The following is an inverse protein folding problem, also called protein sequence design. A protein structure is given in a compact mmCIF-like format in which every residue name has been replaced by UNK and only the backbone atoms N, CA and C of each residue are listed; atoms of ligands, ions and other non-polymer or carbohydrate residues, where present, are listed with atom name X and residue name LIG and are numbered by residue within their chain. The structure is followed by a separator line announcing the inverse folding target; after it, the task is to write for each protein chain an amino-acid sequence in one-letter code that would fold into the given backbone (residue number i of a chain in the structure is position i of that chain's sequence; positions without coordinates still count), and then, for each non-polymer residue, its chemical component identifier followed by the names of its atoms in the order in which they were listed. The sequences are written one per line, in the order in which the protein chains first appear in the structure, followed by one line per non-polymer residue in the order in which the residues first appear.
data_IF_858020125096
#
_entry.id   IF_858020125096
#
_cell.length_a   1.000
_cell.length_b   1.000
_cell.length_c   1.000
_cell.angle_alpha   90.00
_cell.angle_beta   90.00
_cell.angle_gamma   90.00
#
_symmetry.space_group_name_H-M   'P 1'
#
loop_
_entity.id
_entity.type
_entity.pdbx_description
1 polymer ?
#
# COMPACT_ATOMS: atom_id res chain seq x y z
N UNK A 1 -6.42 -40.25 -20.95
CA UNK A 1 -5.69 -39.01 -21.35
C UNK A 1 -5.68 -38.24 -20.14
N UNK A 2 -5.33 -37.73 -18.68
CA UNK A 2 -5.21 -37.35 -17.83
C UNK A 2 -4.77 -35.53 -18.41
N UNK A 3 -5.61 -34.16 -18.75
CA UNK A 3 -4.63 -33.11 -19.16
C UNK A 3 -4.11 -32.92 -17.65
N UNK A 4 -3.16 -32.47 -17.82
CA UNK A 4 -2.61 -31.39 -16.91
C UNK A 4 -3.00 -29.78 -16.96
N UNK A 5 -3.79 -29.65 -16.84
CA UNK A 5 -4.51 -28.56 -16.59
C UNK A 5 -3.65 -27.39 -16.01
N UNK A 6 -2.50 -26.60 -16.92
CA UNK A 6 -2.04 -25.70 -15.81
C UNK A 6 -2.92 -24.68 -15.00
N UNK A 7 -1.90 -24.91 -13.70
CA UNK A 7 -2.96 -23.97 -12.77
C UNK A 7 -2.90 -22.39 -13.40
N UNK A 8 -4.02 -21.85 -13.46
CA UNK A 8 -3.98 -20.41 -14.14
C UNK A 8 -4.24 -19.61 -12.94
N UNK A 9 -4.00 -18.34 -12.89
CA UNK A 9 -3.58 -17.23 -11.85
C UNK A 9 -5.49 -17.25 -11.72
N UNK A 10 -5.79 -17.22 -10.39
CA UNK A 10 -7.31 -17.41 -9.76
C UNK A 10 -7.32 -16.17 -9.29
N UNK A 11 -6.40 -15.17 -8.67
CA UNK A 11 -6.40 -14.09 -7.63
C UNK A 11 -5.79 -14.31 -6.55
N UNK A 12 -5.11 -15.66 -6.48
CA UNK A 12 -4.60 -15.93 -5.12
C UNK A 12 -3.45 -16.35 -5.05
N UNK A 13 -1.89 -15.62 -4.49
CA UNK A 13 -0.43 -16.27 -4.64
C UNK A 13 -0.21 -17.50 -4.72
N UNK A 14 -1.30 -18.49 -3.89
CA UNK A 14 -0.98 -20.06 -4.23
C UNK A 14 -1.46 -20.71 -5.37
N UNK A 15 -1.78 -19.93 -6.03
CA UNK A 15 -1.53 -20.13 -7.65
C UNK A 15 -1.12 -19.70 -8.67
N UNK A 16 0.13 -19.34 -7.90
CA UNK A 16 1.68 -18.67 -8.58
C UNK A 16 2.55 -19.67 -8.32
N UNK A 17 3.44 -19.78 -9.77
CA UNK A 17 4.49 -20.62 -9.07
C UNK A 17 5.61 -20.21 -8.49
N UNK A 18 6.55 -20.92 -7.45
CA UNK A 18 7.57 -20.47 -6.95
C UNK A 18 8.68 -19.57 -7.47
N UNK A 19 9.04 -20.28 -8.84
CA UNK A 19 9.79 -19.36 -9.25
C UNK A 19 9.87 -17.92 -9.94
N UNK A 20 8.61 -17.67 -9.93
CA UNK A 20 7.61 -16.58 -10.51
C UNK A 20 8.01 -15.26 -9.26
N UNK A 21 7.36 -15.61 -7.84
CA UNK A 21 6.90 -15.08 -6.82
C UNK A 21 8.79 -14.80 -6.26
N UNK A 22 9.44 -15.77 -6.88
CA UNK A 22 11.40 -15.45 -6.16
C UNK A 22 11.78 -13.87 -7.29
N UNK A 23 11.16 -14.16 -8.76
CA UNK A 23 11.33 -13.16 -9.34
C UNK A 23 10.68 -11.84 -8.69
N UNK A 24 9.64 -11.76 -8.65
CA UNK A 24 8.87 -11.00 -7.90
C UNK A 24 9.30 -10.24 -6.89
N UNK A 25 9.78 -11.10 -5.94
CA UNK A 25 10.33 -10.87 -4.25
C UNK A 25 11.76 -9.92 -5.03
N UNK A 26 12.38 -10.38 -5.67
CA UNK A 26 13.39 -9.80 -5.96
C UNK A 26 13.09 -8.17 -6.92
N UNK A 27 12.37 -8.28 -7.37
CA UNK A 27 11.75 -6.63 -8.13
C UNK A 27 10.91 -5.71 -6.80
N UNK A 28 10.35 -6.62 -5.48
CA UNK A 28 9.87 -5.73 -4.37
C UNK A 28 11.08 -5.17 -4.00
N UNK A 29 12.13 -6.21 -3.58
CA UNK A 29 13.27 -5.95 -2.73
C UNK A 29 13.88 -4.61 -3.53
N UNK A 30 13.94 -4.31 -4.25
CA UNK A 30 14.41 -3.23 -5.38
C UNK A 30 13.42 -2.27 -5.60
N UNK A 31 12.60 -2.27 -5.84
CA UNK A 31 11.49 -1.07 -5.95
C UNK A 31 10.43 -0.36 -4.97
N UNK A 32 10.18 -1.70 -4.03
CA UNK A 32 9.12 -1.43 -3.62
C UNK A 32 8.36 -2.01 -2.63
N UNK A 33 8.09 -2.25 -1.18
CA UNK A 33 7.15 -3.42 -0.82
C UNK A 33 6.33 -3.93 -0.71
N UNK A 34 5.14 -3.62 -1.42
CA UNK A 34 3.82 -3.98 -2.13
C UNK A 34 3.87 -4.39 -3.78
N UNK A 35 3.20 -5.40 -4.29
CA UNK A 35 3.03 -5.70 -5.45
C UNK A 35 1.65 -6.17 -5.43
N UNK A 36 1.00 -5.62 -6.70
CA UNK A 36 -0.16 -5.97 -7.05
C UNK A 36 -0.48 -6.49 -8.51
N UNK A 37 -1.63 -7.81 -8.47
CA UNK A 37 -1.25 -8.45 -9.81
C UNK A 37 -2.38 -7.90 -10.70
N UNK A 38 -2.57 -8.33 -12.36
CA UNK A 38 -3.64 -8.29 -13.06
C UNK A 38 -4.33 -9.50 -12.54
N UNK A 39 -5.81 -9.01 -12.96
CA UNK A 39 -6.68 -9.72 -13.52
C UNK A 39 -7.54 -9.04 -14.73
N UNK A 40 -7.99 -10.35 -16.13
CA UNK A 40 -8.56 -11.35 -15.69
C UNK A 40 -7.72 -12.96 -15.53
N UNK A 41 -8.33 -13.45 -15.21
CA UNK A 41 -7.79 -15.17 -15.03
C UNK A 41 -7.34 -16.01 -15.79
N UNK A 42 -6.89 -15.20 -17.25
CA UNK A 42 -6.35 -16.18 -18.57
C UNK A 42 -4.97 -16.55 -18.48
N UNK A 43 -4.34 -16.34 -17.75
CA UNK A 43 -2.42 -16.80 -18.03
C UNK A 43 -2.43 -17.13 -16.60
N UNK A 44 -0.82 -18.05 -16.88
CA UNK A 44 -0.49 -18.58 -16.14
C UNK A 44 0.14 -17.66 -14.86
N UNK A 45 0.61 -16.89 -15.85
CA UNK A 45 1.28 -15.69 -15.00
C UNK A 45 0.78 -13.89 -15.33
N UNK A 46 0.60 -13.45 -14.45
CA UNK A 46 -0.43 -12.11 -14.33
C UNK A 46 0.53 -11.47 -14.76
N UNK A 47 0.30 -10.15 -15.18
CA UNK A 47 2.24 -8.86 -15.28
C UNK A 47 1.22 -8.12 -13.96
N UNK A 48 1.94 -7.60 -12.95
CA UNK A 48 2.29 -6.74 -11.85
C UNK A 48 2.65 -5.12 -12.00
N UNK A 49 2.29 -5.02 -10.59
CA UNK A 49 2.63 -3.51 -10.44
C UNK A 49 3.66 -3.34 -9.04
N UNK A 50 4.85 -2.83 -9.07
CA UNK A 50 5.51 -3.10 -7.40
C UNK A 50 5.12 -1.33 -7.45
N UNK A 51 4.65 -0.91 -6.40
CA UNK A 51 3.87 0.04 -5.56
C UNK A 51 5.33 0.44 -4.43
N UNK A 52 6.44 1.22 -4.24
CA UNK A 52 6.91 2.17 -3.66
C UNK A 52 6.32 2.51 -2.53
N UNK A 53 6.80 2.90 -1.03
CA UNK A 53 6.63 3.71 0.22
C UNK A 53 5.93 5.00 -0.81
N UNK A 54 6.68 5.58 -1.49
CA UNK A 54 6.12 7.03 -2.17
C UNK A 54 4.71 6.71 -2.95
N UNK A 55 4.10 5.27 -2.91
CA UNK A 55 3.01 5.34 -3.70
C UNK A 55 3.55 5.34 -5.44
N UNK A 56 4.60 5.41 -5.84
CA UNK A 56 4.84 5.17 -7.06
C UNK A 56 4.93 3.55 -7.63
N UNK A 57 4.37 3.67 -8.95
CA UNK A 57 4.11 2.36 -9.11
C UNK A 57 4.77 2.07 -10.54
N UNK A 58 5.36 0.90 -10.44
CA UNK A 58 6.17 0.17 -12.04
C UNK A 58 5.70 -1.27 -11.95
N UNK A 59 4.99 -1.05 -13.39
CA UNK A 59 4.56 -2.35 -14.05
C UNK A 59 5.83 -3.09 -14.88
N UNK A 60 5.20 -4.39 -14.13
CA UNK A 60 5.90 -5.31 -14.88
C UNK A 60 5.06 -6.46 -15.73
N UNK A 61 5.66 -6.92 -16.65
CA UNK A 61 4.85 -8.00 -17.72
C UNK A 61 5.09 -9.39 -17.17
N UNK A 62 4.56 -10.52 -17.60
CA UNK A 62 4.61 -11.98 -17.05
C UNK A 62 5.97 -12.67 -17.45
N UNK A 63 7.05 -11.49 -17.82
CA UNK A 63 8.21 -11.67 -18.17
C UNK A 63 9.32 -11.18 -17.54
N UNK A 64 8.65 -10.35 -16.03
CA UNK A 64 9.81 -9.49 -15.01
C UNK A 64 10.10 -8.50 -16.28
N UNK A 65 9.70 -7.73 -17.02
CA UNK A 65 10.41 -7.00 -18.32
C UNK A 65 9.55 -5.83 -17.90
N UNK A 66 10.18 -4.30 -17.14
CA UNK A 66 9.15 -3.04 -17.58
C UNK A 66 8.49 -2.91 -18.73
N UNK A 67 6.91 -2.17 -18.11
CA UNK A 67 5.64 -2.49 -18.75
C UNK A 67 5.19 -1.09 -18.37
N UNK A 68 5.16 -0.12 -19.97
CA UNK A 68 4.50 1.19 -19.48
C UNK A 68 2.88 1.10 -18.58
N UNK A 69 2.59 2.35 -17.77
CA UNK A 69 1.21 2.03 -17.10
C UNK A 69 -0.02 2.68 -18.20
N UNK A 70 -1.17 2.29 -17.55
CA UNK A 70 -2.05 2.54 -18.18
C UNK A 70 -2.39 4.06 -18.53
N UNK A 71 -3.62 4.33 -18.87
CA UNK A 71 -3.62 6.04 -18.65
C UNK A 71 -4.11 6.38 -16.86
N UNK A 72 -4.36 5.41 -16.27
CA UNK A 72 -4.49 5.24 -14.82
C UNK A 72 -3.84 5.06 -14.08
N UNK A 73 -2.56 4.57 -14.79
CA UNK A 73 -1.45 4.71 -13.55
C UNK A 73 -1.69 3.51 -13.07
N UNK A 74 -2.10 2.26 -13.88
CA UNK A 74 -2.10 1.38 -13.83
C UNK A 74 -1.45 0.17 -14.32
N UNK A 75 -1.28 -1.05 -14.14
CA UNK A 75 -1.38 -2.36 -15.14
C UNK A 75 -2.13 -3.18 -15.96
N UNK A 76 -3.11 -2.75 -15.66
CA UNK A 76 -4.57 -3.09 -15.80
C UNK A 76 -5.76 -2.42 -15.05
N UNK A 77 -6.95 -2.32 -15.81
CA UNK A 77 -7.97 -1.83 -15.13
C UNK A 77 -8.55 -2.72 -13.92
N UNK A 78 -8.13 -3.99 -14.28
CA UNK A 78 -9.32 -5.25 -13.22
C UNK A 78 -7.86 -5.41 -12.47
N UNK A 79 -7.80 -5.21 -11.02
CA UNK A 79 -5.92 -5.48 -10.14
C UNK A 79 -6.85 -6.46 -9.27
N UNK A 80 -5.93 -7.24 -8.53
CA UNK A 80 -6.18 -8.14 -7.06
C UNK A 80 -5.49 -6.91 -6.23
N UNK A 81 -5.94 -7.81 -4.91
CA UNK A 81 -5.33 -6.99 -3.79
C UNK A 81 -4.13 -6.28 -3.83
N UNK A 82 -3.68 -5.55 -2.75
CA UNK A 82 -1.95 -5.50 -2.72
C UNK A 82 -1.76 -6.25 -1.67
N UNK A 83 -0.61 -7.09 -2.22
CA UNK A 83 -0.14 -7.86 -1.05
C UNK A 83 1.57 -7.08 -0.66
N UNK A 84 1.94 -7.47 0.50
CA UNK A 84 3.12 -6.76 1.02
C UNK A 84 4.13 -8.39 0.62
N UNK A 85 5.90 -7.64 0.71
CA UNK A 85 6.60 -8.56 0.75
C UNK A 85 6.73 -9.80 1.55
N UNK A 86 6.22 -9.69 2.98
CA UNK A 86 6.14 -10.91 3.76
C UNK A 86 4.67 -11.31 3.30
N UNK A 87 3.67 -11.09 2.89
CA UNK A 87 2.65 -11.96 2.41
C UNK A 87 3.29 -13.00 1.35
N UNK A 88 3.97 -12.44 0.53
CA UNK A 88 4.43 -12.55 -0.68
C UNK A 88 5.93 -13.81 -0.55
N UNK A 89 6.92 -13.80 0.52
CA UNK A 89 7.49 -14.77 1.05
C UNK A 89 6.63 -15.69 2.06
N UNK A 90 5.75 -15.16 2.57
CA UNK A 90 4.97 -16.42 3.49
C UNK A 90 4.48 -17.69 2.79
N UNK A 91 3.78 -17.63 1.56
CA UNK A 91 3.18 -18.28 0.16
C UNK A 91 4.37 -18.83 0.01
N UNK A 92 5.12 -18.31 -0.50
CA UNK A 92 7.20 -18.89 -1.11
C UNK A 92 7.18 -20.10 0.04
N UNK A 93 7.24 -19.50 0.84
CA UNK A 93 7.85 -20.66 2.09
C UNK A 93 5.94 -21.90 2.17
N UNK A 94 5.73 -21.83 1.96
CA UNK A 94 4.24 -23.19 2.03
C UNK A 94 3.09 -22.23 2.90
N UNK A 95 3.55 -21.66 3.68
CA UNK A 95 2.78 -20.94 4.33
C UNK A 95 1.39 -20.14 4.04
N UNK A 96 0.18 -20.62 3.87
CA UNK A 96 -1.17 -19.81 2.77
C UNK A 96 -0.93 -18.48 3.47
N UNK A 97 -0.90 -17.26 2.36
CA UNK A 97 -1.34 -15.99 2.68
C UNK A 97 -2.61 -15.64 3.40
N UNK A 98 -2.45 -14.97 4.60
CA UNK A 98 -3.68 -14.79 4.75
C UNK A 98 -3.86 -13.13 4.21
N UNK A 99 -4.84 -12.93 3.49
CA UNK A 99 -5.17 -11.97 2.55
C UNK A 99 -5.31 -10.46 3.23
N UNK A 100 -4.22 -9.71 3.33
CA UNK A 100 -4.79 -8.94 4.47
C UNK A 100 -5.38 -7.99 2.98
N UNK A 101 -6.51 -7.85 2.81
CA UNK A 101 -7.17 -6.73 2.16
C UNK A 101 -7.40 -5.11 2.72
N UNK A 102 -5.76 -4.38 2.68
CA UNK A 102 -5.98 -2.91 2.38
C UNK A 102 -7.29 -2.67 1.30
N UNK A 103 -8.17 -2.39 2.10
CA UNK A 103 -9.51 -1.74 1.60
C UNK A 103 -9.06 -0.33 0.92
N UNK A 104 -9.34 -0.32 -0.71
CA UNK A 104 -9.05 1.05 -1.44
C UNK A 104 -10.63 1.29 -1.23
N UNK A 105 -10.93 2.55 -0.98
CA UNK A 105 -12.38 3.05 -1.86
C UNK A 105 -13.42 2.71 -2.58
N UNK A 106 -14.39 2.07 -2.01
CA UNK A 106 -16.01 2.74 -2.41
C UNK A 106 -16.29 3.09 -3.64
N UNK A 107 -16.63 2.53 -4.87
CA UNK A 107 -17.92 3.14 -5.81
C UNK A 107 -18.67 2.45 -5.07
N UNK A 108 -20.02 3.09 -4.54
CA UNK A 108 -21.05 2.81 -3.77
C UNK A 108 -22.30 1.78 -4.91
N UNK A 109 -22.04 0.31 -3.97
CA UNK A 109 -23.06 -0.38 -4.52
C UNK A 109 -23.86 -0.91 -3.52
N UNK A 110 -25.42 -0.62 -3.38
CA UNK A 110 -26.22 -0.67 -2.41
C UNK A 110 -26.28 -2.33 -2.61
N UNK A 111 -26.11 -3.09 -1.37
CA UNK A 111 -26.72 -4.63 -0.86
C UNK A 111 -26.00 -4.40 0.59
N UNK A 112 -27.67 -4.99 0.94
CA UNK A 112 -28.15 -5.17 2.79
C UNK A 112 -27.38 -5.95 3.39
N UNK A 113 -27.76 -5.92 4.90
CA UNK A 113 -27.34 -6.50 5.97
C UNK A 113 -26.24 -7.57 5.98
N UNK A 114 -25.88 -7.41 7.25
CA UNK A 114 -25.09 -8.46 7.65
C UNK A 114 -24.10 -8.08 9.19
N UNK A 115 -24.63 -8.11 9.97
CA UNK A 115 -24.20 -7.97 11.64
C UNK A 115 -23.03 -8.75 11.93
N UNK A 116 -21.58 -8.36 11.47
CA UNK A 116 -20.88 -8.75 12.64
C UNK A 116 -19.29 -8.18 13.02
N UNK A 117 -19.48 -7.74 13.90
CA UNK A 117 -18.23 -8.06 14.73
C UNK A 117 -17.24 -7.16 14.11
N UNK A 118 -17.05 -5.94 14.79
CA UNK A 118 -15.85 -4.74 14.43
C UNK A 118 -14.62 -5.36 15.75
N UNK A 119 -13.77 -6.57 14.87
CA UNK A 119 -12.49 -6.22 15.83
C UNK A 119 -11.41 -4.72 15.07
N UNK A 120 -11.48 -4.06 15.72
CA UNK A 120 -10.43 -2.60 15.45
C UNK A 120 -9.18 -3.46 15.75
N UNK A 121 -8.19 -3.68 14.47
CA UNK A 121 -6.91 -3.47 14.68
C UNK A 121 -6.40 -2.26 15.19
N UNK A 122 -5.99 -1.94 16.39
CA UNK A 122 -5.05 -0.78 16.85
C UNK A 122 -4.14 -0.72 15.13
N UNK A 123 -4.35 0.76 14.83
CA UNK A 123 -3.74 0.67 13.40
C UNK A 123 -1.81 1.33 14.92
N UNK A 124 -0.92 0.49 13.72
CA UNK A 124 0.47 1.02 14.17
C UNK A 124 0.31 2.31 13.67
N UNK A 125 0.68 3.16 14.60
CA UNK A 125 0.80 4.98 14.95
C UNK A 125 2.06 5.41 13.98
N UNK A 126 2.71 5.04 14.09
CA UNK A 126 4.22 5.12 13.95
C UNK A 126 4.90 5.81 12.57
N UNK A 127 4.22 5.78 11.43
CA UNK A 127 4.71 6.71 10.04
C UNK A 127 3.55 7.62 9.41
N UNK A 128 3.03 8.08 10.08
CA UNK A 128 1.69 9.22 9.91
C UNK A 128 2.53 10.33 10.19
N UNK A 129 2.76 10.53 11.30
CA UNK A 129 3.25 11.88 11.82
C UNK A 129 3.91 12.93 10.88
N UNK A 130 5.12 12.51 10.24
CA UNK A 130 6.00 13.34 9.66
C UNK A 130 4.79 13.68 8.43
N UNK A 131 4.39 12.64 7.29
CA UNK A 131 3.52 13.29 6.13
C UNK A 131 2.53 14.14 7.29
N UNK A 132 1.76 13.69 8.14
CA UNK A 132 0.88 14.73 8.51
C UNK A 132 1.00 16.51 8.75
N UNK A 133 2.23 16.21 9.47
CA UNK A 133 2.86 17.51 10.12
C UNK A 133 3.40 18.22 8.54
N UNK A 134 3.98 17.82 7.34
CA UNK A 134 4.31 18.12 6.30
C UNK A 134 2.77 18.58 5.43
N UNK A 135 2.10 17.95 5.49
CA UNK A 135 0.68 18.69 4.98
C UNK A 135 0.14 19.89 5.42
N UNK A 136 0.32 19.99 6.99
CA UNK A 136 -0.40 20.57 7.63
C UNK A 136 0.79 22.37 6.62
N UNK A 137 1.50 21.93 7.64
CA UNK A 137 2.60 22.85 7.19
C UNK A 137 2.28 23.46 5.84
N UNK A 138 2.69 22.78 4.36
CA UNK A 138 2.67 22.85 3.37
C UNK A 138 0.95 23.55 3.15
N UNK A 139 -0.24 23.60 3.62
CA UNK A 139 -1.33 24.11 3.76
C UNK A 139 -1.78 25.11 4.30
N UNK A 140 -0.63 25.72 5.57
CA UNK A 140 -1.28 26.72 6.34
C UNK A 140 0.48 27.90 6.32
N UNK A 141 1.72 27.24 5.42
CA UNK A 141 2.20 28.11 5.24
C UNK A 141 2.51 29.32 5.44
N UNK A 142 1.66 30.26 5.17
CA UNK A 142 1.40 31.88 4.76
C UNK A 142 0.81 32.11 6.37
N UNK A 143 0.10 31.35 6.95
CA UNK A 143 -0.35 31.73 8.36
C UNK A 143 0.44 31.59 9.55
N UNK A 144 1.47 30.76 9.14
CA UNK A 144 2.61 30.33 10.55
C UNK A 144 3.47 30.90 10.60
N UNK A 145 4.18 31.57 11.58
CA UNK A 145 5.17 32.14 12.58
C UNK A 145 6.41 31.90 11.07
N UNK A 146 6.98 32.85 11.11
CA UNK A 146 8.20 32.71 10.37
C UNK A 146 9.56 32.22 11.41
N UNK A 147 9.98 30.87 11.08
CA UNK A 147 10.94 30.45 12.55
C UNK A 147 10.54 28.92 12.88
N UNK A 148 9.09 28.81 12.57
CA UNK A 148 8.51 27.53 13.14
C UNK A 148 9.14 26.43 13.06
N UNK A 149 9.45 25.92 11.96
CA UNK A 149 10.49 25.18 11.20
C UNK A 149 11.03 24.54 12.40
N UNK A 150 12.11 25.40 12.94
CA UNK A 150 12.85 25.42 14.42
C UNK A 150 12.24 24.26 15.36
N UNK A 151 11.16 24.24 15.56
CA UNK A 151 10.41 23.85 16.33
C UNK A 151 10.08 22.66 15.79
N UNK A 152 10.04 22.04 14.45
CA UNK A 152 9.86 20.71 13.74
C UNK A 152 9.77 19.43 14.52
N UNK A 153 10.71 19.35 15.71
CA UNK A 153 11.12 18.28 16.44
C UNK A 153 9.69 18.02 17.53
N UNK A 154 9.94 19.72 18.42
CA UNK A 154 9.11 19.42 19.49
C UNK A 154 7.56 19.33 18.56
N UNK A 155 7.22 20.04 17.27
CA UNK A 155 5.44 19.48 16.94
C UNK A 155 5.64 17.80 16.32
N UNK A 156 6.71 16.96 16.24
CA UNK A 156 6.66 16.00 15.80
C UNK A 156 6.49 14.72 17.28
N UNK A 157 6.92 15.46 18.24
CA UNK A 157 7.34 14.89 19.51
C UNK A 157 5.33 15.25 20.10
N UNK A 158 4.76 15.96 20.24
CA UNK A 158 3.23 16.18 19.93
C UNK A 158 2.68 15.52 19.40
N UNK A 159 2.76 15.29 18.36
CA UNK A 159 1.89 14.78 17.42
C UNK A 159 2.47 12.88 17.39
N UNK A 160 3.55 12.53 17.89
CA UNK A 160 3.44 11.06 18.51
C UNK A 160 2.80 10.78 20.07
N UNK A 161 2.83 11.69 20.30
CA UNK A 161 1.83 12.04 21.81
C UNK A 161 0.29 11.70 21.81
N UNK A 162 -0.48 11.93 20.22
CA UNK A 162 -1.33 11.65 19.93
C UNK A 162 -1.86 13.08 19.56
N UNK A 163 -1.78 14.10 19.36
CA UNK A 163 -2.06 15.58 18.95
C UNK A 163 -2.55 15.21 17.40
N UNK A 164 -3.17 16.24 17.33
CA UNK A 164 -3.94 16.65 15.19
C UNK A 164 -2.62 17.47 14.76
N UNK A 165 -2.12 17.57 13.76
CA UNK A 165 -1.05 18.43 13.70
C UNK A 165 -1.35 19.81 13.76
N UNK A 166 -3.18 20.35 13.48
CA UNK A 166 -3.39 21.54 13.94
C UNK A 166 -2.99 22.30 15.57
N UNK A 167 -3.21 20.99 16.31
CA UNK A 167 -3.35 21.24 17.75
C UNK A 167 -1.94 21.39 17.81
N UNK A 168 -0.83 20.63 17.43
CA UNK A 168 0.22 20.39 17.87
C UNK A 168 1.43 21.66 17.06
N UNK A 169 0.62 22.39 15.82
CA UNK A 169 1.19 23.73 15.50
C UNK A 169 0.73 25.01 16.73
N UNK A 170 -0.68 24.89 16.89
CA UNK A 170 -0.92 25.89 17.74
C UNK A 170 -0.15 26.03 19.22
N UNK A 171 -0.14 24.82 19.72
CA UNK A 171 0.52 24.83 21.33
C UNK A 171 1.69 25.13 20.88
N UNK A 172 2.60 24.98 19.61
CA UNK A 172 3.79 25.65 19.85
C UNK A 172 4.01 27.10 19.27
N UNK A 173 2.78 27.52 18.52
CA UNK A 173 2.47 28.68 18.47
C UNK A 173 2.51 29.48 19.26
N UNK A 174 1.41 28.90 20.95
CA UNK A 174 1.02 29.77 22.00
C UNK A 174 2.90 29.28 22.76
N UNK A 175 3.46 28.65 22.71
CA UNK A 175 4.51 28.78 23.73
C UNK A 175 5.59 29.62 23.16
N UNK A 176 5.80 29.82 21.94
CA UNK A 176 7.28 30.90 21.55
C UNK A 176 6.42 31.76 20.12
N UNK A 177 5.41 32.35 20.13
CA UNK A 177 5.11 33.27 19.71
C UNK A 177 3.97 33.60 19.90
#
# INVERSE_FOLDING_TARGET
MNTKRSKRWNGNLDSLSADFLKDVIEKMESYGPNVQFELPGNAQRPNYQVINNAGKKMAFDKKNLLMSLNSDGNVSDTLSAVFTLEAVKTVMKGGGAKTVTRARASTPRTASSGTRSSYTPVAQVIDTVEHDKYAYFKANRETLPEGIQKHSADISTLMKNGMSAEQAFDEIIKQHF
#
